data_IF_986086621390
#
_entry.id   IF_986086621390
#
_cell.length_a   1.000
_cell.length_b   1.000
_cell.length_c   1.000
_cell.angle_alpha   90.00
_cell.angle_beta   90.00
_cell.angle_gamma   90.00
#
_symmetry.space_group_name_H-M   'P 1'
#
loop_
_entity.id
_entity.type
_entity.pdbx_description
1 polymer ?
#
# COMPACT_ATOMS: atom_id res chain seq x y z
N UNK A 1 23.32 -19.96 -79.04
CA UNK A 1 22.89 -20.43 -80.34
C UNK A 1 22.59 -19.80 -81.32
N UNK A 2 23.30 -19.76 -82.24
CA UNK A 2 22.91 -18.55 -83.28
C UNK A 2 21.80 -19.11 -84.26
N UNK A 3 20.94 -18.79 -84.72
CA UNK A 3 19.78 -19.00 -85.67
C UNK A 3 19.44 -17.44 -86.33
N UNK A 4 19.76 -17.68 -87.78
CA UNK A 4 19.83 -16.94 -89.25
C UNK A 4 18.67 -16.34 -89.23
N UNK A 5 18.46 -14.87 -88.55
CA UNK A 5 17.05 -14.35 -88.88
C UNK A 5 17.22 -13.89 -90.76
N UNK A 6 17.03 -14.30 -91.72
CA UNK A 6 17.28 -14.34 -93.09
C UNK A 6 15.91 -13.30 -92.68
N UNK A 7 16.42 -12.03 -93.21
CA UNK A 7 15.45 -11.03 -93.86
C UNK A 7 14.89 -11.55 -95.52
N UNK A 8 14.16 -11.93 -94.99
CA UNK A 8 13.22 -12.23 -96.24
C UNK A 8 11.95 -11.57 -95.95
N UNK A 9 12.46 -10.32 -96.53
CA UNK A 9 11.61 -8.92 -96.83
C UNK A 9 10.49 -9.46 -97.65
N UNK A 10 9.54 -10.02 -97.29
CA UNK A 10 7.99 -10.14 -97.65
C UNK A 10 7.91 -9.46 -98.57
N UNK A 11 8.22 -9.35 -100.06
CA UNK A 11 7.72 -8.74 -100.69
C UNK A 11 6.49 -9.39 -101.39
N UNK A 12 5.22 -9.51 -100.65
CA UNK A 12 4.11 -9.36 -101.62
C UNK A 12 4.11 -9.39 -103.43
N UNK A 13 4.44 -11.02 -103.65
CA UNK A 13 4.89 -10.87 -104.94
C UNK A 13 4.41 -9.94 -105.77
N UNK A 14 5.19 -9.41 -106.93
CA UNK A 14 4.74 -8.10 -107.70
C UNK A 14 3.27 -8.58 -108.65
N UNK A 15 3.42 -9.57 -108.81
CA UNK A 15 1.93 -9.71 -109.54
C UNK A 15 0.54 -9.65 -108.39
N UNK A 16 1.31 -10.47 -107.49
CA UNK A 16 -0.37 -10.39 -106.48
C UNK A 16 -0.54 -8.95 -105.64
N UNK A 17 0.22 -7.97 -105.93
CA UNK A 17 0.38 -6.87 -105.81
C UNK A 17 -0.54 -5.94 -106.65
N UNK A 18 -0.13 -5.99 -108.29
CA UNK A 18 -0.48 -6.08 -109.39
C UNK A 18 -2.06 -6.97 -109.24
N UNK A 19 -2.75 -7.73 -108.95
CA UNK A 19 -3.61 -8.31 -108.62
C UNK A 19 -4.85 -7.48 -108.34
N UNK A 20 -3.96 -7.21 -106.56
CA UNK A 20 -4.84 -6.59 -105.60
C UNK A 20 -5.26 -5.14 -106.11
N UNK A 21 -4.40 -4.62 -106.79
CA UNK A 21 -4.68 -3.26 -107.70
C UNK A 21 -5.35 -3.27 -108.63
N UNK A 22 -5.55 -3.99 -109.50
CA UNK A 22 -6.55 -4.56 -110.68
C UNK A 22 -7.93 -4.96 -109.86
N UNK A 23 -7.81 -6.06 -109.14
CA UNK A 23 -9.33 -5.93 -108.09
C UNK A 23 -9.95 -4.30 -107.40
N UNK A 24 -8.84 -3.77 -106.64
CA UNK A 24 -9.87 -2.76 -106.06
C UNK A 24 -9.72 -1.50 -107.25
N UNK A 25 -9.10 -1.79 -108.81
CA UNK A 25 -9.50 -0.73 -109.28
C UNK A 25 -11.13 -0.83 -110.08
N UNK A 26 -11.49 -2.18 -109.81
CA UNK A 26 -12.66 -2.69 -110.36
C UNK A 26 -13.88 -2.37 -109.89
N UNK A 27 -13.70 -2.72 -108.23
CA UNK A 27 -14.51 -2.47 -107.30
C UNK A 27 -14.93 -0.77 -106.86
N UNK A 28 -13.32 0.32 -107.76
CA UNK A 28 -13.53 1.52 -107.30
C UNK A 28 -14.01 2.05 -108.98
N UNK A 29 -13.93 1.42 -110.41
CA UNK A 29 -14.89 1.80 -111.06
C UNK A 29 -16.62 1.45 -110.66
N UNK A 30 -16.95 -0.17 -110.14
CA UNK A 30 -18.15 -0.19 -109.58
C UNK A 30 -19.19 0.84 -108.47
N UNK A 31 -18.64 1.27 -108.00
CA UNK A 31 -18.35 2.10 -107.04
C UNK A 31 -18.96 3.64 -107.50
N UNK A 32 -18.22 3.92 -108.75
CA UNK A 32 -18.54 5.03 -109.49
C UNK A 32 -19.71 4.72 -110.72
N UNK A 33 -19.93 3.55 -111.06
CA UNK A 33 -21.04 3.06 -112.07
C UNK A 33 -22.56 3.60 -110.89
N UNK A 34 -22.28 2.68 -109.46
CA UNK A 34 -23.26 3.20 -108.72
C UNK A 34 -23.79 4.09 -108.44
N UNK A 35 -22.79 5.02 -108.12
CA UNK A 35 -22.80 6.29 -107.71
C UNK A 35 -23.73 7.82 -108.99
N UNK A 36 -23.37 6.94 -110.45
CA UNK A 36 -24.06 7.03 -111.50
C UNK A 36 -25.24 7.34 -111.15
N UNK A 37 -25.63 5.58 -111.50
CA UNK A 37 -27.12 5.13 -111.51
C UNK A 37 -27.73 6.06 -110.14
N UNK A 38 -27.51 6.05 -109.07
CA UNK A 38 -27.64 6.72 -108.11
C UNK A 38 -28.23 8.32 -108.47
N UNK A 39 -27.57 8.79 -109.26
CA UNK A 39 -28.37 10.02 -108.97
C UNK A 39 -28.90 10.48 -110.53
N UNK A 40 -29.09 9.24 -111.41
CA UNK A 40 -30.24 9.53 -112.22
C UNK A 40 -32.04 9.68 -111.69
N UNK A 41 -32.54 10.29 -112.15
CA UNK A 41 -34.04 10.58 -112.15
C UNK A 41 -35.05 9.27 -112.13
N UNK A 42 -36.22 8.70 -111.67
CA UNK A 42 -36.60 7.93 -111.72
C UNK A 42 -37.86 8.01 -113.13
N UNK A 43 -37.72 9.00 -113.90
CA UNK A 43 -38.19 9.17 -115.60
C UNK A 43 -37.18 10.32 -115.66
N UNK A 44 -37.47 10.32 -117.41
CA UNK A 44 -37.08 11.17 -118.15
C UNK A 44 -37.39 12.81 -118.48
N UNK A 45 -38.85 12.77 -117.82
CA UNK A 45 -39.59 13.88 -117.81
C UNK A 45 -39.00 14.34 -116.07
N UNK A 46 -38.49 13.73 -114.85
CA UNK A 46 -37.69 14.39 -114.17
C UNK A 46 -37.05 15.10 -114.01
N UNK A 47 -35.76 14.12 -114.99
CA UNK A 47 -35.00 15.43 -115.01
C UNK A 47 -34.74 16.85 -115.24
N UNK A 48 -33.82 17.62 -114.72
CA UNK A 48 -34.26 18.88 -114.57
C UNK A 48 -33.52 19.60 -115.89
N UNK A 49 -33.62 20.62 -116.53
CA UNK A 49 -33.60 21.08 -118.27
C UNK A 49 -32.66 21.18 -118.47
N UNK A 50 -31.69 21.98 -117.16
CA UNK A 50 -30.23 22.38 -117.32
C UNK A 50 -29.11 21.02 -117.23
N UNK A 51 -29.75 19.80 -116.75
CA UNK A 51 -28.78 18.74 -117.21
C UNK A 51 -29.02 17.91 -118.12
N UNK A 52 -30.61 17.99 -118.95
CA UNK A 52 -30.23 17.66 -120.38
C UNK A 52 -29.84 18.22 -121.17
N UNK A 53 -29.54 19.60 -121.05
CA UNK A 53 -28.86 20.53 -121.47
C UNK A 53 -27.88 20.61 -121.95
N UNK A 54 -27.23 20.46 -120.15
CA UNK A 54 -25.50 19.80 -120.24
C UNK A 54 -24.98 19.12 -121.16
N UNK A 55 -25.63 18.11 -120.72
CA UNK A 55 -25.64 16.39 -121.46
C UNK A 55 -25.73 16.66 -123.00
N UNK A 56 -26.31 17.29 -123.66
CA UNK A 56 -26.08 17.94 -124.77
C UNK A 56 -25.22 18.69 -125.03
N UNK A 57 -25.06 19.30 -124.27
CA UNK A 57 -23.71 20.19 -124.80
C UNK A 57 -22.51 19.63 -124.68
N UNK A 58 -22.35 18.70 -123.70
CA UNK A 58 -21.11 17.84 -123.78
C UNK A 58 -20.81 16.62 -124.82
N UNK A 59 -21.67 16.78 -125.53
CA UNK A 59 -21.20 16.40 -127.39
C UNK A 59 -21.46 17.18 -128.13
N UNK A 60 -20.31 17.64 -128.85
CA UNK A 60 -20.29 19.28 -129.77
C UNK A 60 -20.90 19.08 -131.20
N UNK A 61 -20.98 18.00 -131.54
CA UNK A 61 -21.98 17.53 -132.92
C UNK A 61 -23.60 17.42 -132.40
N UNK A 62 -24.43 18.20 -133.31
CA UNK A 62 -25.66 17.66 -132.81
C UNK A 62 -26.86 16.49 -133.76
N UNK A 63 -25.44 15.75 -134.15
CA UNK A 63 -25.90 14.17 -134.27
C UNK A 63 -25.14 13.48 -132.90
N UNK A 64 -24.58 13.89 -132.28
CA UNK A 64 -23.93 13.25 -130.75
C UNK A 64 -24.91 13.67 -129.81
N UNK A 65 -25.36 14.91 -129.73
CA UNK A 65 -26.65 15.33 -128.88
C UNK A 65 -27.99 14.71 -128.81
N UNK A 66 -28.48 14.57 -130.59
CA UNK A 66 -29.51 13.47 -130.57
C UNK A 66 -29.24 11.72 -130.00
N UNK A 67 -28.32 11.58 -130.19
CA UNK A 67 -27.31 9.85 -129.66
C UNK A 67 -27.87 9.70 -128.35
N UNK A 68 -27.20 10.94 -127.45
CA UNK A 68 -27.58 10.54 -125.85
C UNK A 68 -29.12 11.04 -125.48
N UNK A 69 -29.43 11.69 -125.62
CA UNK A 69 -30.70 11.84 -125.83
C UNK A 69 -32.12 10.71 -126.58
N UNK A 70 -31.25 9.98 -127.54
CA UNK A 70 -31.96 8.85 -127.98
C UNK A 70 -31.60 7.40 -127.07
N UNK A 71 -30.86 7.69 -126.69
CA UNK A 71 -30.11 6.04 -125.69
C UNK A 71 -30.53 6.60 -124.08
N UNK A 72 -30.87 7.89 -123.64
CA UNK A 72 -31.76 8.05 -122.63
C UNK A 72 -33.30 7.98 -122.94
N UNK A 73 -33.81 7.79 -123.61
CA UNK A 73 -35.12 8.10 -123.98
C UNK A 73 -35.50 6.19 -124.41
N UNK A 74 -34.30 5.44 -124.71
CA UNK A 74 -34.64 4.33 -125.33
C UNK A 74 -34.35 3.25 -124.23
N UNK A 75 -33.50 3.79 -122.85
CA UNK A 75 -33.15 3.10 -121.58
C UNK A 75 -34.48 3.40 -120.85
N UNK A 76 -34.81 4.27 -120.27
CA UNK A 76 -36.39 4.74 -119.72
C UNK A 76 -37.74 4.26 -120.30
N UNK A 77 -37.67 4.03 -121.75
CA UNK A 77 -38.68 3.58 -122.59
C UNK A 77 -38.68 2.07 -121.73
N UNK A 78 -37.58 1.17 -122.53
CA UNK A 78 -37.02 -0.15 -121.86
C UNK A 78 -37.33 -0.08 -120.06
N UNK A 79 -36.57 0.60 -119.02
CA UNK A 79 -37.19 0.62 -117.68
C UNK A 79 -38.85 0.31 -117.46
N UNK A 80 -39.46 1.04 -118.17
CA UNK A 80 -40.79 1.41 -118.49
C UNK A 80 -41.66 0.33 -119.04
N UNK A 81 -41.08 -0.36 -119.65
CA UNK A 81 -41.87 -1.49 -120.43
C UNK A 81 -40.90 -2.99 -119.38
N UNK A 82 -40.05 -2.71 -118.73
CA UNK A 82 -39.66 -4.06 -117.72
C UNK A 82 -40.45 -3.58 -116.49
N UNK A 83 -41.10 -2.41 -116.27
CA UNK A 83 -41.73 -1.96 -115.01
C UNK A 83 -43.19 -2.58 -115.50
N UNK A 84 -43.92 -2.54 -116.60
CA UNK A 84 -45.31 -2.85 -117.35
C UNK A 84 -44.65 -4.30 -117.50
N UNK A 85 -44.51 -5.12 -117.76
CA UNK A 85 -44.20 -6.27 -117.74
C UNK A 85 -44.42 -7.36 -116.55
N UNK A 86 -45.64 -7.70 -115.70
CA UNK A 86 -45.30 -7.89 -114.45
C UNK A 86 -45.06 -9.62 -114.42
N UNK A 87 -44.12 -10.30 -114.93
CA UNK A 87 -44.03 -11.36 -114.40
C UNK A 87 -43.12 -12.45 -115.29
N UNK A 88 -42.60 -11.95 -116.73
CA UNK A 88 -41.85 -13.04 -117.02
C UNK A 88 -41.34 -12.08 -118.11
N UNK A 89 -39.83 -11.95 -117.52
CA UNK A 89 -38.82 -11.41 -118.59
C UNK A 89 -38.18 -12.04 -119.21
N UNK A 90 -37.96 -11.93 -120.56
CA UNK A 90 -37.12 -12.64 -121.25
C UNK A 90 -35.27 -12.19 -120.98
N UNK A 91 -34.56 -13.42 -121.08
CA UNK A 91 -32.95 -13.20 -120.97
C UNK A 91 -32.53 -12.05 -121.82
N UNK A 92 -33.23 -11.86 -122.93
CA UNK A 92 -32.87 -10.71 -124.12
C UNK A 92 -32.98 -9.38 -123.42
N UNK A 93 -34.35 -9.50 -122.62
CA UNK A 93 -34.66 -8.32 -122.23
C UNK A 93 -33.58 -7.77 -121.31
N UNK A 94 -33.03 -8.43 -120.66
CA UNK A 94 -32.49 -8.57 -119.78
C UNK A 94 -30.98 -8.06 -119.77
N UNK A 95 -30.48 -8.30 -121.03
CA UNK A 95 -29.28 -8.59 -121.46
C UNK A 95 -29.25 -7.12 -122.43
N UNK A 96 -30.16 -6.81 -122.79
CA UNK A 96 -30.58 -5.74 -123.60
C UNK A 96 -30.87 -3.93 -122.52
N UNK A 97 -31.09 -4.54 -121.31
CA UNK A 97 -31.15 -3.28 -120.27
C UNK A 97 -29.50 -3.63 -119.34
N UNK A 98 -28.90 -4.48 -119.48
CA UNK A 98 -27.41 -4.42 -119.08
C UNK A 98 -26.92 -3.93 -120.02
N UNK A 99 -26.75 -3.71 -121.66
CA UNK A 99 -26.10 -3.37 -122.39
C UNK A 99 -26.78 -1.66 -122.77
N UNK A 100 -28.00 -1.13 -122.49
CA UNK A 100 -27.90 -0.12 -122.14
C UNK A 100 -27.58 0.80 -121.14
N UNK A 101 -27.84 0.35 -120.26
CA UNK A 101 -27.34 0.60 -118.70
C UNK A 101 -26.00 0.82 -118.57
N UNK A 102 -25.50 0.13 -119.29
CA UNK A 102 -23.51 0.09 -119.61
C UNK A 102 -23.41 1.49 -120.37
N UNK A 103 -24.11 1.42 -121.33
CA UNK A 103 -24.19 2.13 -122.20
C UNK A 103 -24.32 3.49 -122.01
N UNK A 104 -25.53 3.80 -121.36
CA UNK A 104 -25.62 5.17 -120.66
C UNK A 104 -24.38 5.45 -119.15
N UNK A 105 -24.21 4.59 -118.50
CA UNK A 105 -23.49 4.99 -117.41
C UNK A 105 -22.15 5.29 -118.13
N UNK A 106 -21.61 5.04 -119.19
CA UNK A 106 -19.94 5.00 -120.03
C UNK A 106 -20.50 6.22 -120.57
N UNK A 107 -21.85 6.37 -121.66
CA UNK A 107 -22.01 8.13 -121.83
C UNK A 107 -21.93 9.07 -120.93
N UNK A 108 -22.61 8.98 -119.41
CA UNK A 108 -22.51 9.99 -117.86
C UNK A 108 -21.34 9.91 -118.03
N UNK A 109 -20.85 8.91 -117.93
CA UNK A 109 -19.08 8.99 -117.04
C UNK A 109 -18.50 10.06 -118.11
N UNK A 110 -18.24 9.98 -119.34
CA UNK A 110 -17.73 10.91 -120.36
C UNK A 110 -18.09 12.03 -120.90
N UNK A 111 -19.62 12.61 -120.15
CA UNK A 111 -20.06 13.54 -119.93
C UNK A 111 -19.75 14.48 -118.79
N UNK A 112 -18.59 13.43 -118.04
CA UNK A 112 -18.37 14.30 -116.82
C UNK A 112 -20.12 14.43 -115.79
N UNK A 113 -20.84 13.75 -116.00
CA UNK A 113 -22.01 14.08 -115.42
C UNK A 113 -21.89 13.62 -113.17
N UNK A 114 -21.20 13.10 -112.82
CA UNK A 114 -20.99 12.46 -111.59
C UNK A 114 -19.89 13.94 -110.53
N UNK A 115 -19.15 14.58 -111.46
CA UNK A 115 -18.82 15.43 -111.05
C UNK A 115 -19.41 16.48 -110.68
N UNK A 116 -20.11 17.29 -112.13
CA UNK A 116 -20.79 18.56 -111.97
C UNK A 116 -22.01 18.39 -111.20
N UNK A 117 -22.73 17.59 -111.76
CA UNK A 117 -23.80 17.32 -110.90
C UNK A 117 -24.46 16.80 -109.56
N UNK A 118 -24.82 17.51 -108.80
CA UNK A 118 -25.06 16.95 -106.94
C UNK A 118 -26.24 16.64 -107.65
N UNK A 119 -26.74 15.36 -106.80
CA UNK A 119 -27.91 14.87 -106.97
C UNK A 119 -29.07 15.32 -106.59
N UNK A 120 -30.07 15.80 -107.52
CA UNK A 120 -31.35 16.83 -106.91
C UNK A 120 -32.08 15.66 -106.76
N UNK A 121 -32.13 14.52 -106.36
CA UNK A 121 -33.37 13.25 -106.10
C UNK A 121 -32.43 12.66 -105.55
N UNK A 122 -32.79 12.09 -104.02
CA UNK A 122 -32.36 11.48 -103.00
C UNK A 122 -32.18 9.54 -103.95
N UNK A 123 -31.00 9.06 -103.72
CA UNK A 123 -31.18 8.11 -104.86
C UNK A 123 -31.68 6.61 -103.84
N UNK A 124 -32.67 6.09 -104.64
CA UNK A 124 -33.35 4.58 -104.09
C UNK A 124 -32.24 4.30 -102.94
N UNK A 125 -33.42 3.90 -101.45
CA UNK A 125 -32.12 3.38 -100.43
C UNK A 125 -31.98 2.39 -100.91
N UNK A 126 -32.34 1.52 -101.41
CA UNK A 126 -31.03 0.18 -102.01
C UNK A 126 -30.00 0.29 -102.64
N UNK A 127 -30.22 0.93 -103.45
CA UNK A 127 -29.11 1.31 -104.69
C UNK A 127 -27.80 2.32 -103.23
N UNK A 128 -28.39 3.06 -102.34
CA UNK A 128 -27.41 4.18 -101.88
C UNK A 128 -26.96 2.92 -100.31
N UNK A 129 -27.97 1.77 -100.17
CA UNK A 129 -27.46 0.64 -98.91
C UNK A 129 -25.78 -0.13 -99.96
N UNK A 130 -26.27 -0.37 -101.06
CA UNK A 130 -25.47 -1.29 -101.64
C UNK A 130 -24.11 -0.49 -101.78
N UNK A 131 -24.44 0.89 -102.65
CA UNK A 131 -23.12 1.87 -102.35
C UNK A 131 -22.12 1.44 -101.14
N UNK A 132 -22.95 1.42 -99.60
CA UNK A 132 -21.90 1.57 -98.57
C UNK A 132 -21.73 0.20 -98.51
N UNK A 133 -22.31 -0.84 -98.77
CA UNK A 133 -21.69 -2.30 -98.58
C UNK A 133 -20.72 -1.89 -99.35
N UNK A 134 -20.45 -1.90 -100.65
CA UNK A 134 -19.61 -1.82 -101.70
C UNK A 134 -17.87 -1.08 -101.07
N UNK A 135 -18.52 -0.06 -100.62
CA UNK A 135 -17.66 0.46 -99.97
C UNK A 135 -16.48 -0.15 -98.42
N UNK A 136 -17.59 -0.31 -97.99
CA UNK A 136 -16.74 -1.15 -96.65
C UNK A 136 -16.22 -2.58 -97.04
N UNK A 137 -16.87 -2.96 -97.72
CA UNK A 137 -15.64 -4.10 -98.74
C UNK A 137 -14.32 -3.82 -99.90
N UNK A 138 -14.73 -2.70 -100.06
CA UNK A 138 -13.66 -2.29 -100.80
C UNK A 138 -12.28 -1.90 -100.02
N UNK A 139 -13.11 -1.52 -98.51
CA UNK A 139 -11.71 -1.29 -97.12
C UNK A 139 -11.76 -2.33 -96.73
N UNK A 140 -12.13 -3.21 -96.14
CA UNK A 140 -11.85 -4.91 -95.87
C UNK A 140 -10.72 -5.42 -97.11
N UNK A 141 -11.33 -5.38 -98.04
CA UNK A 141 -10.72 -5.79 -99.56
C UNK A 141 -9.06 -5.19 -98.89
N UNK A 142 -8.98 -3.75 -99.17
CA UNK A 142 -7.51 -3.32 -99.36
C UNK A 142 -7.23 -3.95 -98.23
N UNK A 143 -7.57 -3.88 -96.56
CA UNK A 143 -6.70 -4.39 -95.68
C UNK A 143 -6.18 -5.66 -95.56
N UNK A 144 -7.18 -6.56 -95.97
CA UNK A 144 -6.91 -7.59 -96.53
C UNK A 144 -5.93 -8.20 -97.76
N UNK A 145 -5.97 -7.10 -98.58
CA UNK A 145 -4.72 -7.50 -99.40
C UNK A 145 -3.64 -6.69 -99.43
N UNK A 146 -3.63 -6.03 -98.63
CA UNK A 146 -2.26 -5.19 -97.82
C UNK A 146 -1.55 -5.98 -96.82
N UNK A 147 -2.39 -7.09 -95.52
CA UNK A 147 -1.87 -7.39 -94.58
C UNK A 147 -0.78 -8.83 -94.99
N UNK A 148 0.50 -8.55 -94.76
CA UNK A 148 1.60 -9.66 -95.30
C UNK A 148 1.24 -10.60 -94.18
N UNK A 149 1.44 -12.04 -94.35
CA UNK A 149 1.37 -13.22 -93.52
C UNK A 149 2.42 -12.58 -91.75
N UNK A 150 3.44 -12.33 -92.24
CA UNK A 150 4.32 -11.92 -91.45
C UNK A 150 3.45 -10.81 -89.95
N UNK A 151 2.40 -9.76 -90.58
CA UNK A 151 1.92 -9.01 -89.63
C UNK A 151 0.77 -9.49 -89.09
N UNK A 152 0.00 -10.64 -89.51
CA UNK A 152 -0.75 -11.55 -89.10
C UNK A 152 -0.38 -12.40 -87.81
N UNK A 153 1.02 -12.97 -88.05
CA UNK A 153 2.03 -13.61 -87.22
C UNK A 153 2.26 -12.79 -85.68
N UNK A 154 2.59 -11.43 -86.39
CA UNK A 154 2.76 -10.77 -85.14
C UNK A 154 1.82 -10.05 -84.47
N UNK A 155 0.67 -10.22 -84.50
CA UNK A 155 -0.43 -9.76 -84.35
C UNK A 155 -1.22 -10.98 -83.41
N UNK A 156 -0.69 -12.24 -84.28
CA UNK A 156 -1.19 -13.20 -83.50
C UNK A 156 -0.09 -13.50 -82.03
N UNK A 157 1.53 -13.26 -82.47
CA UNK A 157 1.64 -13.15 -81.12
C UNK A 157 1.79 -12.09 -79.70
N UNK A 158 1.48 -10.88 -80.63
CA UNK A 158 1.07 -10.44 -79.17
C UNK A 158 -0.06 -9.82 -78.93
N UNK A 159 -1.10 -10.93 -79.08
CA UNK A 159 -2.44 -11.30 -79.05
C UNK A 159 -2.55 -12.37 -77.63
N UNK A 160 -1.54 -13.48 -78.23
CA UNK A 160 -1.09 -14.49 -77.75
C UNK A 160 -0.52 -14.01 -75.90
N UNK A 161 0.13 -12.89 -76.00
CA UNK A 161 1.08 -12.51 -75.06
C UNK A 161 0.56 -11.61 -73.98
N UNK A 162 -0.46 -10.66 -74.41
CA UNK A 162 -1.63 -10.13 -73.92
C UNK A 162 -2.73 -11.18 -73.16
N UNK A 163 -3.14 -12.37 -73.85
CA UNK A 163 -3.52 -13.19 -72.98
C UNK A 163 -2.92 -13.86 -72.26
N UNK A 164 -1.69 -14.29 -72.16
CA UNK A 164 -1.18 -14.94 -71.14
C UNK A 164 -0.75 -13.66 -69.89
N UNK A 165 0.11 -12.66 -70.38
CA UNK A 165 -0.33 -11.91 -69.46
C UNK A 165 -1.68 -11.76 -68.51
N UNK A 166 -2.18 -11.41 -68.79
CA UNK A 166 -3.98 -11.36 -68.34
C UNK A 166 -4.26 -12.51 -67.54
N UNK A 167 -3.62 -13.85 -67.93
CA UNK A 167 -4.15 -14.73 -67.48
C UNK A 167 -3.49 -15.15 -66.32
N UNK A 168 -2.03 -14.58 -66.10
CA UNK A 168 -1.19 -14.65 -64.93
C UNK A 168 -1.77 -13.32 -64.29
N UNK A 169 -2.04 -12.56 -64.64
CA UNK A 169 -2.06 -11.08 -63.50
C UNK A 169 -4.17 -11.65 -62.61
N UNK A 170 -5.24 -12.42 -64.10
CA UNK A 170 -5.83 -12.81 -62.67
C UNK A 170 -5.84 -14.14 -62.13
N UNK A 171 -4.72 -14.73 -62.59
CA UNK A 171 -4.14 -15.80 -61.47
C UNK A 171 -3.88 -15.15 -60.18
N UNK A 172 -3.03 -14.05 -60.29
CA UNK A 172 -2.18 -13.93 -59.17
C UNK A 172 -3.28 -12.65 -58.29
N UNK A 173 -4.56 -12.37 -59.15
CA UNK A 173 -5.65 -11.52 -58.42
C UNK A 173 -6.40 -13.11 -57.80
N UNK A 174 -6.37 -13.67 -58.19
CA UNK A 174 -7.10 -15.16 -57.09
C UNK A 174 -6.15 -15.33 -56.45
N UNK A 175 -5.14 -15.55 -56.58
CA UNK A 175 -4.56 -15.89 -55.53
C UNK A 175 -4.43 -14.97 -54.11
N UNK A 176 -3.94 -13.87 -54.28
CA UNK A 176 -4.27 -12.43 -53.49
C UNK A 176 -5.19 -11.94 -53.08
N UNK A 177 -6.73 -12.60 -53.76
CA UNK A 177 -7.85 -12.36 -53.02
C UNK A 177 -7.75 -13.58 -51.74
N UNK A 178 -7.71 -14.95 -52.28
CA UNK A 178 -7.54 -16.13 -51.12
C UNK A 178 -6.98 -15.89 -49.99
N UNK A 179 -5.07 -15.25 -50.16
CA UNK A 179 -4.62 -15.33 -49.10
C UNK A 179 -5.01 -14.03 -48.01
N UNK A 180 -5.57 -12.76 -48.74
CA UNK A 180 -6.37 -11.58 -48.37
C UNK A 180 -7.40 -12.55 -47.22
N UNK A 181 -8.06 -13.11 -47.67
CA UNK A 181 -9.32 -13.65 -47.27
C UNK A 181 -9.45 -14.96 -45.82
N UNK A 182 -8.13 -15.99 -46.25
CA UNK A 182 -7.25 -16.49 -44.90
C UNK A 182 -6.68 -15.72 -44.05
N UNK A 183 -6.15 -14.24 -44.12
CA UNK A 183 -5.79 -13.95 -43.43
C UNK A 183 -6.78 -13.18 -42.74
N UNK A 184 -7.62 -12.91 -43.16
CA UNK A 184 -8.89 -11.79 -42.19
C UNK A 184 -9.71 -12.93 -41.42
N UNK A 185 -10.06 -14.41 -42.03
CA UNK A 185 -10.56 -15.12 -41.27
C UNK A 185 -9.18 -15.59 -39.65
N UNK A 186 -8.07 -16.02 -39.89
CA UNK A 186 -7.21 -15.86 -39.45
C UNK A 186 -6.86 -15.24 -37.87
N UNK A 187 -7.29 -13.53 -38.57
CA UNK A 187 -7.22 -12.80 -37.91
C UNK A 187 -8.34 -12.43 -37.03
N UNK A 188 -9.80 -13.33 -37.68
CA UNK A 188 -10.94 -12.81 -36.73
C UNK A 188 -10.93 -14.39 -35.19
N UNK A 189 -10.05 -15.58 -35.84
CA UNK A 189 -10.27 -16.25 -35.30
C UNK A 189 -9.28 -15.81 -34.28
N UNK A 190 -8.51 -15.25 -33.87
CA UNK A 190 -7.15 -14.51 -33.02
C UNK A 190 -7.85 -13.71 -32.46
N UNK A 191 -8.60 -12.55 -32.63
CA UNK A 191 -9.47 -11.90 -32.07
C UNK A 191 -10.25 -12.61 -31.12
N UNK A 192 -10.90 -13.29 -31.57
CA UNK A 192 -12.04 -13.81 -30.89
C UNK A 192 -11.10 -15.05 -29.78
N UNK A 193 -10.57 -15.28 -30.05
CA UNK A 193 -9.15 -16.40 -28.80
C UNK A 193 -8.78 -15.22 -27.92
N UNK A 194 -8.61 -13.75 -28.08
CA UNK A 194 -8.31 -12.64 -27.11
C UNK A 194 -9.16 -12.49 -26.73
N UNK A 195 -10.49 -12.08 -27.10
CA UNK A 195 -11.50 -11.35 -26.40
C UNK A 195 -12.37 -12.80 -25.39
N UNK A 196 -12.00 -13.53 -25.92
CA UNK A 196 -12.48 -15.06 -24.74
C UNK A 196 -11.34 -15.07 -23.41
N UNK A 197 -10.15 -14.76 -23.70
CA UNK A 197 -9.02 -14.86 -22.49
C UNK A 197 -9.32 -13.61 -21.61
N UNK A 198 -9.99 -12.31 -22.72
CA UNK A 198 -9.94 -11.33 -22.04
C UNK A 198 -11.01 -11.24 -20.83
N UNK A 199 -12.52 -11.79 -21.59
CA UNK A 199 -13.37 -12.02 -20.50
C UNK A 199 -13.53 -13.19 -19.31
N UNK A 200 -12.39 -14.16 -19.76
CA UNK A 200 -11.78 -15.24 -18.69
C UNK A 200 -11.21 -14.28 -17.65
N UNK A 201 -10.00 -13.55 -17.97
CA UNK A 201 -9.02 -12.90 -16.62
C UNK A 201 -10.12 -11.64 -16.19
N UNK A 202 -10.82 -11.29 -16.87
CA UNK A 202 -12.35 -10.53 -15.80
C UNK A 202 -12.60 -10.59 -14.69
N UNK A 203 -12.98 -12.42 -15.32
CA UNK A 203 -14.27 -13.23 -14.45
C UNK A 203 -13.59 -13.65 -13.00
N UNK A 204 -12.24 -14.20 -13.46
CA UNK A 204 -11.14 -14.80 -12.53
C UNK A 204 -10.51 -13.61 -11.57
N UNK A 205 -10.42 -12.13 -12.02
CA UNK A 205 -10.06 -10.91 -11.21
C UNK A 205 -11.33 -10.34 -10.65
N UNK A 206 -12.07 -10.52 -10.90
CA UNK A 206 -14.20 -10.11 -10.63
C UNK A 206 -13.53 -11.37 -9.34
N UNK A 207 -13.58 -12.81 -9.19
CA UNK A 207 -13.78 -13.43 -8.11
C UNK A 207 -13.30 -13.67 -6.54
N UNK A 208 -11.31 -12.77 -7.52
CA UNK A 208 -10.36 -13.05 -6.39
C UNK A 208 -10.89 -11.50 -5.62
N UNK A 209 -11.21 -10.67 -6.45
CA UNK A 209 -11.57 -9.45 -6.00
C UNK A 209 -12.86 -9.44 -4.45
N UNK A 210 -13.47 -10.36 -5.24
CA UNK A 210 -14.63 -10.76 -4.55
C UNK A 210 -14.06 -11.86 -2.85
N UNK A 211 -13.43 -12.91 -3.21
CA UNK A 211 -12.99 -13.31 -1.89
C UNK A 211 -11.83 -13.26 -1.30
N UNK A 212 -11.11 -11.87 -1.95
CA UNK A 212 -10.38 -10.85 -1.24
C UNK A 212 -11.30 -9.81 0.18
N UNK A 213 -12.64 -9.63 -0.27
CA UNK A 213 -13.50 -8.64 -0.05
C UNK A 213 -14.25 -9.81 1.40
N UNK A 214 -14.14 -10.93 1.30
CA UNK A 214 -14.74 -11.43 2.29
C UNK A 214 -13.93 -11.94 3.12
N UNK A 215 -12.63 -12.65 2.68
CA UNK A 215 -11.58 -12.56 3.77
C UNK A 215 -11.26 -11.25 4.57
N UNK A 216 -11.29 -10.18 3.84
CA UNK A 216 -10.89 -8.62 4.43
C UNK A 216 -11.68 -8.59 6.15
N UNK A 217 -13.08 -8.94 5.48
CA UNK A 217 -14.78 -8.96 6.32
C UNK A 217 -14.65 -9.31 7.53
N UNK A 218 -14.16 -11.09 6.97
CA UNK A 218 -14.02 -12.04 8.32
C UNK A 218 -12.95 -11.95 8.91
N UNK A 219 -11.88 -11.41 8.64
CA UNK A 219 -10.48 -10.83 9.45
C UNK A 219 -10.98 -9.89 10.31
N UNK A 220 -11.54 -8.42 9.95
CA UNK A 220 -11.88 -7.53 10.39
C UNK A 220 -13.03 -7.89 11.48
N UNK A 221 -14.21 -8.57 11.62
CA UNK A 221 -14.92 -9.09 12.33
C UNK A 221 -14.29 -10.22 13.43
N UNK A 222 -12.80 -10.96 13.13
CA UNK A 222 -12.10 -11.79 14.23
C UNK A 222 -11.39 -10.82 15.18
N UNK A 223 -11.13 -9.50 14.20
CA UNK A 223 -10.24 -8.99 14.63
C UNK A 223 -10.95 -7.92 16.20
N UNK A 224 -12.91 -7.78 15.91
CA UNK A 224 -13.15 -6.94 16.47
C UNK A 224 -13.58 -8.13 17.85
N UNK A 225 -14.28 -9.12 17.63
CA UNK A 225 -14.79 -10.41 18.42
C UNK A 225 -13.20 -10.62 19.56
N UNK A 226 -11.86 -10.37 18.72
CA UNK A 226 -10.98 -10.44 19.61
C UNK A 226 -10.70 -9.59 20.90
N UNK A 227 -10.76 -8.45 19.78
CA UNK A 227 -10.76 -7.39 21.13
C UNK A 227 -11.94 -7.19 21.96
N UNK A 228 -13.40 -7.30 21.75
CA UNK A 228 -13.96 -7.03 22.53
C UNK A 228 -13.96 -8.33 23.78
N UNK A 229 -13.28 -9.70 23.33
CA UNK A 229 -12.82 -10.74 24.05
C UNK A 229 -12.00 -10.36 24.76
N UNK A 230 -10.86 -9.62 24.71
CA UNK A 230 -9.81 -8.97 25.27
C UNK A 230 -10.28 -7.83 26.27
N UNK A 231 -11.11 -6.83 26.02
CA UNK A 231 -11.45 -5.92 26.70
C UNK A 231 -12.13 -6.34 28.16
N UNK A 232 -13.34 -7.18 27.58
CA UNK A 232 -14.13 -7.90 29.11
C UNK A 232 -12.98 -8.55 29.86
N UNK A 233 -11.75 -9.40 29.57
CA UNK A 233 -11.13 -10.17 30.55
C UNK A 233 -10.15 -9.11 31.00
N UNK A 234 -9.70 -8.37 30.64
CA UNK A 234 -8.90 -6.77 30.79
C UNK A 234 -10.20 -6.34 32.14
N UNK A 235 -10.89 -5.51 31.84
CA UNK A 235 -11.70 -5.18 32.69
C UNK A 235 -12.15 -5.98 34.01
N UNK A 236 -12.05 -7.71 33.63
CA UNK A 236 -12.29 -8.63 34.81
C UNK A 236 -11.37 -8.63 36.12
N UNK A 237 -9.84 -8.53 35.54
CA UNK A 237 -8.61 -8.49 36.17
C UNK A 237 -8.88 -7.26 36.75
N UNK A 238 -9.02 -6.03 36.36
CA UNK A 238 -9.05 -4.84 36.75
C UNK A 238 -9.98 -4.73 38.43
N UNK A 239 -11.40 -5.25 38.04
CA UNK A 239 -12.24 -5.00 38.92
C UNK A 239 -11.33 -6.65 40.28
N UNK A 240 -10.95 -7.63 39.81
CA UNK A 240 -10.31 -8.31 40.57
C UNK A 240 -9.25 -7.78 41.52
N UNK A 241 -8.03 -7.35 40.74
CA UNK A 241 -7.14 -6.44 41.13
C UNK A 241 -7.46 -5.13 42.24
N UNK A 242 -8.60 -4.21 41.76
CA UNK A 242 -9.28 -3.16 42.43
C UNK A 242 -10.05 -4.04 43.87
N UNK A 243 -10.48 -4.82 44.31
CA UNK A 243 -11.23 -6.02 45.05
C UNK A 243 -9.89 -5.98 45.79
N UNK A 244 -8.57 -6.44 45.44
CA UNK A 244 -7.51 -6.92 46.12
C UNK A 244 -7.04 -5.88 46.83
N UNK A 245 -6.63 -4.82 46.26
CA UNK A 245 -6.33 -3.23 46.71
C UNK A 245 -7.57 -3.25 47.74
N UNK A 246 -8.51 -2.71 48.13
CA UNK A 246 -9.85 -2.69 49.03
C UNK A 246 -9.41 -3.59 50.19
N UNK A 247 -8.92 -4.75 49.93
CA UNK A 247 -9.14 -6.15 51.03
C UNK A 247 -7.74 -5.71 51.47
N UNK A 248 -6.54 -5.25 50.78
CA UNK A 248 -5.04 -4.90 51.43
C UNK A 248 -5.15 -3.59 52.38
N UNK A 249 -5.93 -3.28 51.62
CA UNK A 249 -6.49 -1.64 52.45
C UNK A 249 -6.87 -1.60 53.84
N UNK A 250 -8.16 -2.71 53.70
CA UNK A 250 -8.53 -2.93 54.96
C UNK A 250 -8.31 -3.76 55.76
N UNK A 251 -7.53 -4.63 55.36
CA UNK A 251 -6.02 -5.45 56.17
C UNK A 251 -5.68 -4.61 57.19
N UNK A 252 -4.59 -4.14 56.30
CA UNK A 252 -3.43 -2.75 56.47
C UNK A 252 -4.13 -2.10 57.51
N UNK A 253 -5.15 -1.08 57.34
CA UNK A 253 -6.10 -0.42 58.67
C UNK A 253 -6.57 -1.21 59.63
N UNK A 254 -7.31 -2.32 59.89
CA UNK A 254 -7.27 -3.82 61.08
C UNK A 254 -5.92 -3.73 61.61
N UNK A 255 -4.74 -3.68 60.99
CA UNK A 255 -3.71 -4.13 61.66
C UNK A 255 -2.97 -3.17 62.18
N UNK A 256 -2.83 -1.95 61.32
CA UNK A 256 -2.52 -0.86 62.33
C UNK A 256 -3.33 -0.47 63.20
N UNK A 257 -4.76 -0.54 63.53
CA UNK A 257 -5.39 -0.13 64.37
C UNK A 257 -5.58 -1.46 65.76
N UNK A 258 -5.07 -2.45 65.47
CA UNK A 258 -4.55 -3.14 66.37
C UNK A 258 -3.23 -3.62 67.02
N UNK A 259 -2.69 -2.70 65.93
CA UNK A 259 -0.84 -2.21 66.79
C UNK A 259 -1.06 -0.92 67.38
N UNK A 260 -1.63 -0.17 67.69
CA UNK A 260 -2.12 0.96 68.38
C UNK A 260 -2.55 0.70 69.13
N UNK A 261 -3.62 -0.01 69.45
CA UNK A 261 -4.41 -0.39 70.59
C UNK A 261 -3.84 -1.48 71.45
N UNK A 262 -2.86 -2.35 70.87
CA UNK A 262 -1.71 -2.73 71.81
C UNK A 262 -0.99 -2.05 72.23
N UNK A 263 0.09 -0.78 71.47
CA UNK A 263 0.84 0.01 72.19
C UNK A 263 0.38 1.14 73.57
N UNK A 264 -1.10 1.22 73.00
CA UNK A 264 -1.80 2.03 74.31
C UNK A 264 -1.91 0.93 75.33
N UNK A 265 -2.17 -0.15 75.39
CA UNK A 265 -2.34 -0.69 76.43
C UNK A 265 -1.10 -1.00 76.83
N UNK A 266 -0.12 -1.25 76.59
CA UNK A 266 1.27 -1.14 76.70
C UNK A 266 1.73 -0.65 77.61
N UNK A 267 1.54 0.71 77.07
CA UNK A 267 1.73 2.43 77.60
C UNK A 267 1.01 2.32 78.73
N UNK A 268 -0.58 2.09 79.08
CA UNK A 268 -1.21 2.22 80.10
C UNK A 268 -0.89 1.20 81.32
N UNK A 269 0.07 0.06 80.86
CA UNK A 269 0.22 -0.84 82.16
C UNK A 269 1.30 -0.32 82.57
N UNK A 270 2.48 -0.07 81.36
CA UNK A 270 3.75 0.69 82.30
C UNK A 270 3.88 1.73 82.99
N UNK A 271 2.35 2.63 82.67
CA UNK A 271 2.36 3.60 83.05
C UNK A 271 1.83 3.40 84.85
N UNK A 272 0.81 2.39 84.97
CA UNK A 272 0.23 1.98 86.63
C UNK A 272 0.98 1.26 86.93
N UNK A 273 2.23 0.22 86.53
CA UNK A 273 3.38 -0.42 87.11
C UNK A 273 4.41 0.85 87.98
N UNK A 274 4.85 1.90 86.96
CA UNK A 274 5.61 2.82 87.26
C UNK A 274 4.91 3.61 88.32
N UNK A 275 3.56 4.03 88.12
CA UNK A 275 2.97 4.38 89.47
C UNK A 275 3.10 3.69 90.92
N UNK A 276 2.98 2.57 90.71
CA UNK A 276 2.93 1.63 91.91
C UNK A 276 4.09 1.57 92.46
N UNK A 277 5.15 1.32 91.24
CA UNK A 277 6.87 1.60 91.82
C UNK A 277 7.15 3.09 92.39
N UNK A 278 6.82 3.77 92.22
CA UNK A 278 6.33 5.08 92.72
C UNK A 278 6.49 5.30 94.14
N UNK A 279 4.90 4.91 94.38
CA UNK A 279 4.15 4.45 95.47
C UNK A 279 4.89 3.42 96.82
N UNK A 280 5.60 2.51 96.09
CA UNK A 280 6.07 1.86 97.01
C UNK A 280 7.43 2.62 97.60
N UNK A 281 7.92 3.13 96.67
CA UNK A 281 9.49 4.06 96.64
C UNK A 281 9.11 4.88 97.93
N UNK A 282 8.06 5.72 97.58
CA UNK A 282 7.39 6.97 99.00
C UNK A 282 6.90 6.46 100.19
N UNK A 283 6.54 5.07 100.33
CA UNK A 283 6.29 4.33 101.72
C UNK A 283 7.66 4.11 101.84
N UNK A 284 8.41 3.33 101.24
CA UNK A 284 10.01 3.00 101.82
C UNK A 284 10.39 3.97 102.35
N UNK A 285 10.58 5.10 101.79
CA UNK A 285 11.51 5.90 101.86
C UNK A 285 10.69 7.17 103.47
N UNK A 286 9.63 7.18 103.54
CA UNK A 286 8.45 7.24 104.55
C UNK A 286 9.10 6.54 105.96
N UNK A 287 8.73 4.98 105.54
CA UNK A 287 9.14 4.49 106.75
C UNK A 287 11.02 4.67 107.04
N UNK A 288 11.90 4.19 106.00
CA UNK A 288 13.06 4.35 106.85
C UNK A 288 13.28 6.24 107.32
N UNK A 289 12.47 7.04 106.97
CA UNK A 289 12.96 8.19 107.98
C UNK A 289 11.88 8.54 109.41
N UNK A 290 10.93 7.91 109.03
CA UNK A 290 10.43 7.48 110.43
C UNK A 290 11.50 6.22 111.54
N UNK A 291 12.04 5.33 110.81
CA UNK A 291 12.98 4.98 111.65
C UNK A 291 14.39 5.02 111.83
N UNK A 292 14.79 6.41 110.95
CA UNK A 292 15.96 7.13 111.22
C UNK A 292 15.69 7.86 112.59
N UNK A 293 14.47 8.73 112.51
CA UNK A 293 14.29 9.39 113.53
C UNK A 293 14.32 8.63 114.99
N UNK A 294 13.60 7.15 114.97
CA UNK A 294 13.32 6.89 116.01
C UNK A 294 14.32 6.30 116.41
N UNK A 295 15.50 5.71 115.82
CA UNK A 295 16.67 5.53 116.02
C UNK A 295 17.80 6.58 116.63
N UNK A 296 17.48 7.79 116.25
CA UNK A 296 17.91 8.68 116.64
C UNK A 296 17.03 9.27 118.46
N UNK A 297 16.22 9.06 118.28
CA UNK A 297 15.18 9.75 119.90
C UNK A 297 16.16 8.37 120.80
N UNK A 298 16.05 7.49 120.07
CA UNK A 298 16.36 5.88 121.38
C UNK A 298 18.07 6.53 121.18
N UNK A 299 18.98 6.76 120.41
CA UNK A 299 19.98 7.35 121.06
C UNK A 299 19.93 8.17 121.89
N UNK A 300 19.06 9.77 122.12
CA UNK A 300 18.98 10.60 122.50
C UNK A 300 18.52 9.86 124.25
N UNK A 301 17.76 8.88 123.78
CA UNK A 301 17.80 8.91 125.77
C UNK A 301 19.02 7.74 125.51
N UNK A 302 19.67 6.77 125.33
CA UNK A 302 20.73 6.29 125.45
C UNK A 302 21.83 6.62 126.01
N UNK A 303 21.98 8.67 125.27
CA UNK A 303 22.57 9.50 125.73
C UNK A 303 22.24 9.95 127.38
N UNK A 304 21.29 10.43 127.31
CA UNK A 304 20.81 10.49 128.62
C UNK A 304 21.01 10.06 129.63
N UNK A 305 20.95 8.43 129.61
CA UNK A 305 20.79 7.20 130.64
C UNK A 305 22.27 7.39 130.99
N UNK A 306 23.11 7.22 129.90
CA UNK A 306 24.33 7.62 130.33
C UNK A 306 25.20 8.50 131.01
N UNK A 307 24.02 9.92 130.51
CA UNK A 307 24.95 10.97 131.08
C UNK A 307 24.54 11.23 133.10
N UNK A 308 22.86 10.38 132.88
CA UNK A 308 22.95 9.92 134.22
C UNK A 308 23.07 9.16 135.43
N UNK A 309 23.72 8.06 134.51
CA UNK A 309 24.32 6.60 135.39
C UNK A 309 25.79 7.11 135.43
N UNK A 310 26.37 7.83 134.83
CA UNK A 310 27.96 8.92 134.85
C UNK A 310 27.49 9.73 136.61
N UNK A 311 26.42 10.22 136.31
CA UNK A 311 26.09 11.45 137.46
C UNK A 311 25.94 10.66 139.13
N UNK A 312 25.43 9.36 138.79
CA UNK A 312 25.04 8.57 139.91
C UNK A 312 26.46 7.88 140.12
N UNK A 313 27.07 7.45 139.26
CA UNK A 313 28.35 6.93 139.27
C UNK A 313 29.51 7.95 140.17
N UNK A 314 29.50 9.20 139.40
CA UNK A 314 30.25 10.21 140.45
C UNK A 314 29.60 10.38 142.16
N UNK A 315 28.56 10.68 142.19
CA UNK A 315 27.98 10.90 143.33
C UNK A 315 28.50 8.88 144.52
N UNK A 316 28.54 7.95 143.85
CA UNK A 316 28.55 6.67 144.23
C UNK A 316 29.93 6.83 144.89
N UNK A 317 31.28 7.59 143.93
CA UNK A 317 32.23 7.64 143.94
C UNK A 317 32.69 8.46 145.24
N UNK A 318 32.08 9.58 145.14
CA UNK A 318 32.19 10.48 146.74
C UNK A 318 31.49 9.80 147.69
N UNK A 319 30.45 9.03 147.92
CA UNK A 319 29.97 8.89 148.69
C UNK A 319 31.19 7.08 149.46
N UNK A 320 31.67 6.67 148.85
CA UNK A 320 32.67 5.88 148.86
C UNK A 320 33.96 6.14 149.79
N UNK A 321 34.36 7.71 149.11
CA UNK A 321 35.24 8.65 149.50
C UNK A 321 34.94 9.17 150.76
N UNK A 322 33.93 9.48 150.91
CA UNK A 322 33.59 10.54 152.23
C UNK A 322 33.22 9.20 153.37
N UNK A 323 32.88 8.07 152.63
CA UNK A 323 32.86 6.74 153.83
C UNK A 323 33.75 6.31 154.50
N UNK A 324 35.01 6.24 153.18
CA UNK A 324 36.29 6.36 153.64
C UNK A 324 37.29 7.16 154.52
N UNK A 325 36.78 8.46 153.99
CA UNK A 325 37.35 9.18 155.02
C UNK A 325 36.49 9.18 156.75
N UNK A 326 35.79 9.12 156.88
CA UNK A 326 34.47 8.81 157.86
C UNK A 326 35.37 7.63 158.60
N UNK A 327 35.19 6.72 157.73
CA UNK A 327 36.15 5.47 158.26
C UNK A 327 37.81 5.63 159.12
N UNK A 328 38.68 6.55 158.55
CA UNK A 328 39.66 6.55 158.29
C UNK A 328 39.40 7.73 159.99
N UNK A 329 38.50 8.89 159.79
CA UNK A 329 37.96 9.57 161.07
C UNK A 329 38.10 9.45 162.17
N UNK A 330 36.92 7.82 162.16
CA UNK A 330 36.98 7.18 163.28
C UNK A 330 37.71 6.31 163.80
N UNK A 331 39.16 6.11 162.51
CA UNK A 331 40.11 5.39 163.29
C UNK A 331 40.88 5.96 164.13
N UNK A 332 41.23 7.32 163.62
CA UNK A 332 42.18 8.45 164.24
C UNK A 332 41.53 8.69 165.89
N UNK A 333 40.07 8.43 165.80
CA UNK A 333 39.58 9.11 167.08
C UNK A 333 39.77 7.98 167.92
N UNK A 334 39.42 6.88 167.29
CA UNK A 334 40.01 5.87 168.45
C UNK A 334 41.48 5.27 168.58
N UNK A 335 42.18 5.77 167.81
CA UNK A 335 43.68 6.51 168.00
C UNK A 335 44.04 7.08 169.49
N UNK A 336 43.12 8.47 169.53
CA UNK A 336 43.29 9.11 170.46
C UNK A 336 42.47 8.89 171.12
N UNK A 337 41.43 8.21 171.77
CA UNK A 337 41.10 7.29 172.70
C UNK A 337 41.67 7.07 173.80
N UNK A 338 42.39 5.68 172.63
CA UNK A 338 43.62 4.29 173.16
C UNK A 338 44.93 5.87 173.78
N UNK A 339 45.28 6.49 173.01
CA UNK A 339 46.39 7.31 173.82
C UNK A 339 46.27 8.44 174.75
N UNK A 340 44.83 8.51 174.67
CA UNK A 340 44.17 9.35 176.07
C UNK A 340 44.02 8.58 177.58
N UNK A 341 43.94 7.38 176.97
CA UNK A 341 43.76 6.35 178.26
C UNK A 341 44.68 5.74 178.71
N UNK A 342 45.85 6.02 177.50
CA UNK A 342 47.23 5.46 178.51
C UNK A 342 48.05 6.60 178.91
N UNK A 343 48.03 8.21 178.82
CA UNK A 343 48.32 8.89 179.67
C UNK A 343 47.49 8.92 180.83
N UNK A 344 46.50 8.93 180.67
CA UNK A 344 45.38 8.94 182.10
C UNK A 344 46.30 7.26 183.03
N UNK A 345 46.71 6.31 183.04
CA UNK A 345 47.38 5.48 183.46
C UNK A 345 48.78 5.25 183.85
N UNK A 346 49.46 6.44 183.10
CA UNK A 346 50.79 6.88 183.63
C UNK A 346 51.01 7.92 184.35
N UNK A 347 49.76 8.62 184.55
CA UNK A 347 49.59 9.86 185.23
C UNK A 347 48.90 9.43 186.55
N UNK A 348 48.17 8.27 186.91
CA UNK A 348 48.03 7.20 187.98
C UNK A 348 49.41 6.56 188.58
N UNK A 349 49.93 5.82 187.90
CA UNK A 349 50.84 5.57 188.59
C UNK A 349 52.25 5.93 188.76
N UNK A 350 52.35 7.40 187.90
CA UNK A 350 53.23 7.94 188.45
C UNK A 350 52.92 8.80 189.89
N UNK A 351 51.54 9.27 190.42
CA UNK A 351 51.19 9.82 191.20
C UNK A 351 50.83 8.60 192.67
N UNK A 352 50.99 7.39 192.66
CA UNK A 352 51.22 6.47 193.45
C UNK A 352 53.12 6.34 193.39
N UNK A 353 53.85 6.36 193.10
CA UNK A 353 55.03 6.50 193.15
C UNK A 353 55.11 7.55 194.21
N UNK A 354 54.82 9.05 194.16
CA UNK A 354 55.23 9.98 194.83
C UNK A 354 54.10 10.18 196.18
N UNK A 355 53.33 8.97 196.69
CA UNK A 355 52.79 9.33 197.75
C UNK A 355 53.41 7.72 198.53
N UNK A 356 53.89 6.99 198.42
CA UNK A 356 55.30 5.89 198.37
C UNK A 356 56.57 6.80 199.18
N UNK A 357 57.32 7.52 198.05
CA UNK A 357 57.75 8.09 198.67
C UNK A 357 58.17 9.37 199.58
N UNK A 358 56.81 9.73 199.80
CA UNK A 358 56.51 10.74 201.07
C UNK A 358 56.28 9.81 202.31
N UNK A 359 55.55 8.67 202.07
CA UNK A 359 55.59 8.26 203.35
C UNK A 359 56.38 7.51 203.95
N UNK A 360 57.48 7.21 202.93
CA UNK A 360 58.82 6.53 204.07
C UNK A 360 59.85 7.81 204.59
N UNK A 361 59.76 8.87 204.01
CA UNK A 361 60.61 9.94 204.57
C UNK A 361 60.09 10.45 205.81
N UNK A 362 58.33 10.88 206.18
CA UNK A 362 57.95 11.11 207.52
C UNK A 362 57.90 10.09 208.53
N UNK A 363 58.44 8.61 208.00
CA UNK A 363 58.40 7.72 208.91
C UNK A 363 59.93 7.83 209.38
N UNK A 364 60.98 8.16 208.86
CA UNK A 364 62.27 8.34 209.08
C UNK A 364 63.16 9.21 210.03
N UNK A 365 61.95 10.22 210.36
CA UNK A 365 62.90 11.76 210.96
C UNK A 365 62.51 11.94 212.12
N UNK A 366 61.12 10.86 212.39
CA UNK A 366 60.33 10.67 213.63
C UNK A 366 60.94 10.15 214.92
N UNK A 367 61.75 8.81 214.57
CA UNK A 367 62.77 8.06 215.12
C UNK A 367 64.11 8.08 215.61
N UNK A 368 64.49 9.86 215.41
CA UNK A 368 66.01 10.20 215.65
C UNK A 368 66.62 10.78 216.69
N UNK A 369 65.42 11.04 217.76
CA UNK A 369 65.75 11.85 219.14
C UNK A 369 65.48 11.44 220.09
N UNK A 370 65.17 10.79 221.03
CA UNK A 370 64.77 10.84 222.49
C UNK A 370 65.79 9.31 223.13
N UNK A 371 66.91 9.52 223.74
CA UNK A 371 67.29 8.97 225.21
C UNK A 371 68.33 7.99 225.38
N UNK A 372 69.46 7.44 226.26
CA UNK A 372 69.51 8.56 227.97
C UNK A 372 71.04 7.89 228.12
N UNK A 373 71.45 8.32 228.79
CA UNK A 373 72.71 8.23 230.04
C UNK A 373 73.10 6.84 230.17
N UNK A 374 74.43 6.48 230.33
CA UNK A 374 75.58 6.21 231.89
C UNK A 374 75.86 5.06 232.44
N UNK A 375 76.87 4.45 232.38
CA UNK A 375 77.65 3.67 233.76
C UNK A 375 78.69 3.02 233.55
N UNK A 376 80.11 3.84 233.64
CA UNK A 376 81.46 3.00 235.17
C UNK A 376 82.01 1.98 235.02
N UNK A 377 83.33 1.79 234.73
CA UNK A 377 84.58 1.19 235.50
C UNK A 377 85.34 2.33 235.61
N UNK A 378 86.66 1.98 236.88
CA UNK A 378 88.02 3.08 236.81
C UNK A 378 88.88 1.53 236.65
N UNK A 379 89.81 1.55 235.62
CA UNK A 379 91.36 1.36 235.64
C UNK A 379 92.00 2.55 235.14
#
# INVERSE_FOLDING_TARGET
>A
NSFCTLLVRGRMNAQTQQEAKRILAVVDELIEDLAIVATLPPYLSSMPAADMQHLLDSFHDEDGGQEVQQQLTEHYDLERRLESASGDMSADDVEDLHFSTRSLVDTMRYAGYPEKYKAAFQPAANVGNYRSIIQTLRGLLHDRLNTTVEDDVMKFAILNDTVNREKNASADVQALTREHAQEKENRRVEVERREHTIRKLREELAAVRETATMDRDKLLAEIARMQEANEVEYQQKFEKLQADVENLDGKYKATRDKCVNDENAQRAARAKKETQLAQIIQHYDKEMTENTNRIRELQGEIDKDSEELSKVEADLAKLVSDREADEAEKRLNDQCLTHSSEIADIRRTSATVIQSFYRAHAFRTAMANKGKKKGKKGK
#
